data_IF_429935188895
#
_entry.id   IF_429935188895
#
_cell.length_a   1.000
_cell.length_b   1.000
_cell.length_c   1.000
_cell.angle_alpha   90.00
_cell.angle_beta   90.00
_cell.angle_gamma   90.00
#
_symmetry.space_group_name_H-M   'P 1'
#
loop_
_entity.id
_entity.type
_entity.pdbx_description
1 polymer ?
#
# COMPACT_ATOMS: atom_id res chain seq x y z
N UNK A 1 -13.75 18.34 -7.53
CA UNK A 1 -12.68 17.62 -8.14
C UNK A 1 -11.43 18.31 -8.20
N UNK A 2 -9.95 17.37 -7.84
CA UNK A 2 -8.97 17.96 -6.87
C UNK A 2 -7.91 18.28 -8.63
N UNK A 3 -6.99 18.88 -8.70
CA UNK A 3 -5.96 18.21 -9.14
C UNK A 3 -5.61 17.08 -9.06
N UNK A 4 -5.26 16.69 -8.48
CA UNK A 4 -5.44 15.16 -8.34
C UNK A 4 -5.77 13.73 -9.49
N UNK A 5 -7.19 14.35 -9.29
CA UNK A 5 -8.08 14.06 -9.94
C UNK A 5 -7.88 14.09 -11.66
N UNK A 6 -7.47 15.43 -12.14
CA UNK A 6 -6.99 15.45 -13.51
C UNK A 6 -6.04 14.89 -13.81
N UNK A 7 -4.74 15.14 -12.97
CA UNK A 7 -4.10 13.96 -12.84
C UNK A 7 -3.83 12.39 -13.47
N UNK A 8 -5.05 12.04 -12.71
CA UNK A 8 -5.68 10.41 -12.66
C UNK A 8 -6.23 10.07 -14.00
N UNK A 9 -7.06 11.14 -14.55
CA UNK A 9 -7.77 11.17 -15.48
C UNK A 9 -6.82 11.31 -17.00
N UNK A 10 -5.74 12.52 -16.53
CA UNK A 10 -5.33 11.81 -17.78
C UNK A 10 -3.36 10.70 -17.91
N UNK A 11 -3.11 10.46 -16.76
CA UNK A 11 -2.54 9.56 -17.14
C UNK A 11 -2.89 8.02 -17.52
N UNK A 12 -4.75 7.76 -17.15
CA UNK A 12 -4.93 6.93 -16.94
C UNK A 12 -5.80 6.72 -19.07
N UNK A 13 -5.74 8.41 -19.19
CA UNK A 13 -6.07 7.84 -20.92
C UNK A 13 -4.61 7.87 -22.01
N UNK A 14 -3.56 8.40 -21.66
CA UNK A 14 -2.31 8.28 -22.33
C UNK A 14 -1.60 7.03 -21.88
N UNK A 15 -1.55 6.71 -20.73
CA UNK A 15 -0.60 5.67 -20.42
C UNK A 15 -1.27 4.10 -20.27
N UNK A 16 -2.66 4.40 -20.04
CA UNK A 16 -3.65 3.18 -20.22
C UNK A 16 -3.40 1.98 -19.38
N UNK A 17 -3.24 2.02 -18.08
CA UNK A 17 -2.64 1.31 -17.19
C UNK A 17 -3.43 0.03 -16.80
N UNK A 18 -2.81 -1.10 -16.14
CA UNK A 18 -3.81 -2.28 -16.36
C UNK A 18 -4.91 -2.46 -15.46
N UNK A 19 -5.10 -1.63 -14.57
CA UNK A 19 -6.03 -1.23 -13.16
C UNK A 19 -5.97 0.40 -12.95
N UNK A 20 -7.13 0.65 -12.44
CA UNK A 20 -6.88 2.10 -12.20
C UNK A 20 -5.91 2.66 -10.99
N UNK A 21 -5.40 3.94 -11.29
CA UNK A 21 -4.41 4.42 -10.38
C UNK A 21 -4.85 4.56 -8.51
N UNK A 22 -4.49 4.28 -7.78
CA UNK A 22 -4.90 4.28 -6.30
C UNK A 22 -4.37 5.45 -6.18
N UNK A 23 -5.12 6.62 -5.09
CA UNK A 23 -4.23 7.53 -4.45
C UNK A 23 -4.71 6.26 -3.04
N UNK A 24 -3.45 6.82 -2.27
CA UNK A 24 -3.32 6.22 -0.58
C UNK A 24 -2.95 7.62 0.00
N UNK A 25 -3.57 7.71 1.28
CA UNK A 25 -3.39 8.20 2.25
C UNK A 25 -3.37 7.75 3.40
N UNK A 26 -2.38 8.21 4.32
CA UNK A 26 -2.23 7.95 5.74
C UNK A 26 -3.05 8.17 6.99
N UNK A 27 -4.02 7.76 7.24
CA UNK A 27 -4.70 8.59 8.20
C UNK A 27 -4.10 8.77 9.58
N UNK A 28 -4.03 10.02 10.25
CA UNK A 28 -3.80 10.92 11.25
C UNK A 28 -5.24 10.69 12.07
N UNK A 29 -6.25 11.07 11.57
CA UNK A 29 -8.02 11.53 12.55
C UNK A 29 -8.79 10.14 12.11
N UNK A 30 -9.91 10.09 12.74
CA UNK A 30 -10.68 9.08 12.71
C UNK A 30 -12.02 9.78 11.82
N UNK A 31 -11.35 11.61 11.81
CA UNK A 31 -12.34 12.46 10.89
C UNK A 31 -12.13 12.88 9.44
N UNK A 32 -11.10 12.06 9.09
CA UNK A 32 -10.49 11.91 7.82
C UNK A 32 -11.06 11.31 7.05
N UNK A 33 -11.79 10.20 7.29
CA UNK A 33 -12.54 9.11 6.59
C UNK A 33 -13.82 9.76 5.63
N UNK A 34 -13.54 9.65 4.37
CA UNK A 34 -14.36 10.36 3.99
C UNK A 34 -15.77 9.42 3.81
N UNK A 35 -17.24 9.86 3.53
CA UNK A 35 -18.47 9.66 3.89
C UNK A 35 -18.14 8.43 2.41
N UNK A 36 -19.04 6.96 3.00
CA UNK A 36 -18.66 5.52 1.99
C UNK A 36 -17.85 5.46 1.79
N UNK A 37 -16.50 5.34 2.25
CA UNK A 37 -15.20 4.43 2.48
C UNK A 37 -16.12 3.35 3.37
N UNK A 38 -15.55 2.03 2.55
CA UNK A 38 -15.79 0.81 3.32
C UNK A 38 -14.62 0.45 4.48
N UNK A 39 -14.66 -0.27 5.04
CA UNK A 39 -13.89 -1.11 5.90
C UNK A 39 -14.01 -2.52 5.82
N UNK A 40 -12.82 -3.43 6.02
CA UNK A 40 -12.99 -5.02 5.96
C UNK A 40 -13.85 -5.45 7.46
N UNK A 41 -13.83 -4.77 7.89
CA UNK A 41 -14.27 -5.79 9.02
C UNK A 41 -15.94 -5.39 9.21
N UNK A 42 -16.04 -4.34 8.52
CA UNK A 42 -17.33 -3.74 9.13
C UNK A 42 -18.23 -3.96 7.55
N UNK A 43 -17.89 -4.34 6.48
CA UNK A 43 -18.50 -4.49 5.35
C UNK A 43 -18.22 -5.52 4.46
N UNK A 44 -17.12 -6.58 5.32
CA UNK A 44 -17.03 -7.71 4.42
C UNK A 44 -16.85 -9.19 5.62
N UNK A 45 -17.01 -8.64 6.63
CA UNK A 45 -16.88 -9.48 8.23
C UNK A 45 -15.58 -10.20 8.30
N UNK A 46 -14.63 -9.29 7.84
CA UNK A 46 -13.32 -9.96 7.93
C UNK A 46 -12.10 -8.77 7.83
N UNK A 47 -10.84 -9.21 7.99
CA UNK A 47 -10.10 -8.62 8.28
C UNK A 47 -9.34 -9.14 6.58
N UNK A 48 -8.44 -7.76 6.15
CA UNK A 48 -7.51 -8.19 5.00
C UNK A 48 -6.13 -8.04 5.11
N UNK A 49 -5.41 -8.24 4.13
CA UNK A 49 -4.07 -7.95 3.74
C UNK A 49 -4.25 -6.36 3.20
N UNK A 50 -3.45 -5.82 3.60
CA UNK A 50 -3.47 -3.89 2.50
C UNK A 50 -3.04 -4.34 1.02
N UNK A 51 -2.15 -5.28 0.59
CA UNK A 51 -2.44 -6.05 -1.06
C UNK A 51 -3.96 -6.22 -1.51
N UNK A 52 -4.71 -6.99 -0.67
CA UNK A 52 -6.27 -7.26 -1.15
C UNK A 52 -7.36 -6.17 -1.06
N UNK A 53 -7.08 -5.02 -0.18
CA UNK A 53 -7.67 -3.73 0.25
C UNK A 53 -7.57 -3.04 -0.80
N UNK A 54 -6.14 -3.09 -1.47
CA UNK A 54 -5.60 -2.22 -2.71
C UNK A 54 -6.29 -2.68 -3.97
N UNK A 55 -6.16 -3.94 -4.10
CA UNK A 55 -6.67 -4.56 -5.01
C UNK A 55 -8.16 -4.60 -5.43
N UNK A 56 -9.18 -4.29 -4.23
CA UNK A 56 -10.86 -3.54 -4.20
C UNK A 56 -10.53 -2.35 -4.98
N UNK A 57 -9.78 -2.07 -4.80
CA UNK A 57 -9.73 -0.18 -5.09
C UNK A 57 -9.38 -0.24 -6.34
N UNK A 58 -8.07 -0.89 -6.99
CA UNK A 58 -7.62 -0.97 -8.52
C UNK A 58 -8.60 -1.59 -9.04
N UNK A 59 -9.46 -2.63 -8.65
CA UNK A 59 -10.45 -3.57 -9.46
C UNK A 59 -11.54 -3.55 -9.81
N UNK A 60 -12.07 -2.85 -8.70
CA UNK A 60 -13.38 -2.30 -8.57
C UNK A 60 -14.10 -1.20 -8.09
N UNK A 61 -12.76 -0.41 -8.30
CA UNK A 61 -13.16 1.14 -8.04
C UNK A 61 -13.86 1.50 -6.59
N UNK A 62 -13.62 0.41 -5.18
CA UNK A 62 -13.91 1.04 -3.94
C UNK A 62 -12.77 2.18 -2.98
N UNK A 63 -13.30 2.51 -2.56
CA UNK A 63 -13.22 3.77 -1.37
C UNK A 63 -12.34 2.71 0.09
N UNK A 64 -11.56 2.32 0.14
CA UNK A 64 -11.28 1.13 1.66
C UNK A 64 -10.13 2.11 2.33
N UNK A 65 -11.30 2.14 3.53
CA UNK A 65 -9.97 2.43 4.87
C UNK A 65 -9.57 1.11 5.67
N UNK A 66 -8.68 0.55 5.61
CA UNK A 66 -7.72 0.01 6.99
C UNK A 66 -7.39 0.43 8.06
N UNK A 67 -7.96 0.51 9.01
CA UNK A 67 -7.24 0.70 10.83
C UNK A 67 -6.18 -0.20 10.85
N UNK A 68 -5.86 -0.36 12.08
CA UNK A 68 -5.03 -1.40 12.51
C UNK A 68 -5.93 -2.62 12.55
N UNK A 69 -7.15 -2.58 13.02
CA UNK A 69 -7.64 -3.97 13.62
C UNK A 69 -8.53 -4.89 12.53
N UNK A 70 -8.70 -3.86 10.96
CA UNK A 70 -8.85 -4.26 9.58
C UNK A 70 -7.33 -5.52 9.05
N UNK A 71 -6.51 -5.06 9.70
CA UNK A 71 -5.32 -5.23 8.98
C UNK A 71 -4.78 -6.77 9.21
N UNK A 72 -4.96 -7.67 8.74
CA UNK A 72 -4.75 -9.05 8.58
C UNK A 72 -2.94 -9.39 8.14
N UNK A 73 -2.38 -8.54 7.60
CA UNK A 73 -0.78 -8.61 7.54
C UNK A 73 -0.12 -8.11 8.27
N UNK A 74 1.06 -8.49 9.32
CA UNK A 74 2.03 -7.96 10.41
C UNK A 74 2.35 -6.90 9.24
N UNK A 75 2.96 -6.82 8.04
CA UNK A 75 4.68 -6.46 7.35
C UNK A 75 3.41 -4.94 7.05
N UNK A 76 2.55 -4.55 6.96
CA UNK A 76 1.98 -2.99 6.80
C UNK A 76 1.90 -2.93 8.18
N UNK A 77 1.35 -3.38 8.85
CA UNK A 77 1.08 -2.66 10.60
C UNK A 77 2.12 -1.84 10.68
N UNK A 78 3.44 -3.23 10.46
CA UNK A 78 4.51 -2.42 10.88
C UNK A 78 5.22 -1.69 10.45
N UNK A 79 5.13 -1.40 8.69
CA UNK A 79 6.22 -1.09 7.90
C UNK A 79 5.34 0.55 8.04
N UNK A 80 3.93 0.74 8.34
CA UNK A 80 3.48 2.08 8.27
C UNK A 80 3.11 2.63 9.72
N UNK A 81 3.73 2.09 11.05
CA UNK A 81 3.89 2.29 12.04
C UNK A 81 2.46 2.46 12.80
N UNK A 82 1.58 1.48 12.48
CA UNK A 82 0.63 1.31 13.46
C UNK A 82 0.95 0.41 14.52
N UNK A 83 2.09 -0.17 14.68
CA UNK A 83 2.27 -0.77 16.07
C UNK A 83 3.82 -1.14 15.79
N UNK A 84 3.91 -1.14 17.62
CA UNK A 84 6.02 -1.03 17.58
C UNK A 84 6.18 -2.79 16.66
N UNK A 85 7.04 -2.64 16.35
CA UNK A 85 7.89 -4.24 15.75
C UNK A 85 8.18 -5.51 16.66
N UNK A 86 7.67 -6.14 17.32
CA UNK A 86 7.47 -6.92 18.11
C UNK A 86 8.96 -7.73 17.81
N UNK A 87 9.97 -7.98 19.09
CA UNK A 87 11.10 -8.99 19.21
C UNK A 87 11.67 -9.97 18.21
N UNK A 88 10.48 -10.78 17.76
CA UNK A 88 10.58 -11.82 17.50
C UNK A 88 10.96 -11.60 15.55
N UNK A 89 10.71 -10.36 15.39
CA UNK A 89 10.26 -9.68 13.76
C UNK A 89 11.40 -8.94 13.10
N UNK A 90 12.42 -8.98 14.62
CA UNK A 90 13.82 -8.75 14.10
C UNK A 90 14.97 -10.20 14.04
N UNK A 91 14.22 -11.34 14.85
CA UNK A 91 14.67 -12.70 14.95
C UNK A 91 14.54 -12.91 13.52
N UNK A 92 13.68 -12.30 12.63
CA UNK A 92 13.36 -12.81 11.24
C UNK A 92 12.53 -13.80 11.19
N UNK A 93 11.67 -14.42 11.72
CA UNK A 93 10.85 -15.12 12.12
C UNK A 93 9.66 -15.26 11.72
N UNK A 94 9.05 -13.74 11.62
CA UNK A 94 8.32 -13.51 10.43
C UNK A 94 8.03 -14.38 9.27
N UNK A 95 9.06 -14.30 8.66
CA UNK A 95 9.74 -14.99 7.07
C UNK A 95 10.19 -16.27 7.28
N UNK A 96 11.00 -16.42 8.00
CA UNK A 96 11.63 -18.42 8.34
C UNK A 96 10.31 -19.04 8.71
N UNK A 97 9.98 -20.40 7.84
CA UNK A 97 11.28 -21.04 7.09
C UNK A 97 10.80 -20.83 5.51
N UNK A 98 9.32 -19.82 5.55
CA UNK A 98 8.44 -19.81 4.23
C UNK A 98 9.04 -18.84 2.88
N UNK A 99 9.45 -17.65 4.14
CA UNK A 99 9.88 -16.69 2.92
C UNK A 99 11.14 -16.20 2.29
N UNK A 100 12.22 -17.07 3.26
CA UNK A 100 13.03 -16.97 3.50
C UNK A 100 14.55 -17.45 3.82
N UNK A 101 15.85 -18.24 3.64
CA UNK A 101 16.51 -19.57 3.66
C UNK A 101 16.58 -19.74 5.07
N UNK A 102 16.73 -19.03 5.91
CA UNK A 102 17.28 -18.59 7.32
C UNK A 102 16.74 -17.60 8.16
N UNK A 103 16.88 -17.96 9.17
CA UNK A 103 16.27 -16.09 10.65
C UNK A 103 17.17 -15.38 10.15
N UNK A 104 18.75 -15.70 9.88
CA UNK A 104 19.68 -14.16 9.82
C UNK A 104 19.18 -13.29 8.10
N UNK A 105 18.47 -14.26 7.13
CA UNK A 105 18.09 -13.76 5.90
C UNK A 105 16.67 -13.05 6.46
N UNK A 106 15.78 -13.44 7.43
CA UNK A 106 14.54 -12.96 7.63
C UNK A 106 15.15 -11.42 8.81
N UNK A 107 16.37 -11.70 9.10
CA UNK A 107 16.66 -10.26 10.62
C UNK A 107 17.34 -9.53 9.45
N UNK A 108 17.77 -9.31 8.47
CA UNK A 108 18.47 -8.52 7.54
C UNK A 108 17.36 -7.80 7.08
N UNK A 109 16.33 -8.56 6.49
CA UNK A 109 15.75 -7.65 5.53
C UNK A 109 14.63 -6.96 6.74
N UNK A 110 13.99 -7.81 8.47
CA UNK A 110 13.38 -6.56 9.38
C UNK A 110 14.27 -5.37 9.70
N UNK A 111 15.91 -5.10 9.75
CA UNK A 111 16.28 -3.82 10.47
C UNK A 111 16.34 -3.26 8.72
N UNK A 112 16.35 -3.75 7.71
CA UNK A 112 16.05 -2.59 6.37
C UNK A 112 14.86 -2.40 6.25
N UNK A 113 13.40 -3.03 6.56
CA UNK A 113 12.30 -2.87 6.63
C UNK A 113 11.99 -1.44 6.71
N UNK A 114 11.77 -0.57 5.46
CA UNK A 114 11.32 1.32 6.13
C UNK A 114 10.18 1.00 6.73
N UNK A 115 10.39 1.98 7.71
CA UNK A 115 9.00 1.90 8.46
C UNK A 115 8.59 3.43 9.09
N UNK A 116 7.47 4.08 9.32
CA UNK A 116 7.04 4.92 9.40
C UNK A 116 7.01 4.77 11.00
N UNK A 117 7.08 6.55 11.72
CA UNK A 117 7.06 6.56 13.00
C UNK A 117 5.99 5.51 14.13
N UNK A 118 6.16 4.78 14.80
CA UNK A 118 4.99 3.87 14.94
C UNK A 118 4.01 4.85 16.16
N UNK A 119 3.04 5.16 16.01
CA UNK A 119 2.07 5.80 16.85
C UNK A 119 1.40 7.10 15.92
N UNK A 120 1.54 7.57 14.90
CA UNK A 120 1.29 8.42 14.49
C UNK A 120 0.31 8.43 13.40
N UNK A 121 0.01 7.16 12.97
CA UNK A 121 -1.22 7.16 11.81
C UNK A 121 -1.94 5.92 12.68
N UNK A 122 -3.29 6.34 12.61
CA UNK A 122 -4.36 5.18 12.50
C UNK A 122 -4.78 4.03 11.79
N UNK A 123 -4.34 4.52 10.45
CA UNK A 123 -4.38 3.30 9.29
C UNK A 123 -4.25 4.14 7.92
N UNK A 124 -4.79 3.41 7.16
CA UNK A 124 -4.89 4.27 5.83
C UNK A 124 -5.99 4.57 4.93
N UNK A 125 -6.15 5.25 3.38
CA UNK A 125 -6.95 4.99 2.67
C UNK A 125 -6.62 4.86 1.21
N UNK A 126 -7.60 4.31 0.83
CA UNK A 126 -7.38 3.74 -0.91
C UNK A 126 -8.21 4.31 -1.74
N UNK A 127 -8.27 5.33 -2.53
CA UNK A 127 -9.45 5.34 -3.44
C UNK A 127 -8.94 5.45 -5.27
N UNK A 128 -9.61 5.06 -6.07
CA UNK A 128 -9.40 5.39 -7.59
C UNK A 128 -8.79 6.64 -7.60
N UNK A 129 -7.24 7.32 -7.86
CA UNK A 129 -7.17 8.55 -8.30
C UNK A 129 -8.22 9.51 -8.70
N UNK A 130 -9.08 8.90 -9.76
CA UNK A 130 -9.72 10.03 -10.61
C UNK A 130 -10.81 10.11 -9.89
N UNK A 131 -11.30 9.81 -8.76
CA UNK A 131 -12.63 10.12 -8.00
C UNK A 131 -12.40 9.92 -6.48
N UNK A 132 -10.81 10.21 -6.06
CA UNK A 132 -10.60 10.83 -4.67
C UNK A 132 -10.81 11.87 -4.10
N UNK A 133 -11.69 11.92 -2.88
CA UNK A 133 -11.97 12.46 -2.08
C UNK A 133 -11.51 13.47 -1.70
N UNK A 134 -9.62 13.38 -1.21
CA UNK A 134 -8.46 13.59 -0.25
C UNK A 134 -7.29 13.43 -1.55
N UNK A 135 -6.41 14.86 -0.53
CA UNK A 135 -5.29 14.67 -0.75
C UNK A 135 -4.49 13.47 -0.96
N UNK A 136 -4.07 12.89 -1.84
CA UNK A 136 -3.21 11.61 -1.47
C UNK A 136 -1.65 12.04 -1.31
N UNK A 137 -1.32 11.02 -0.09
CA UNK A 137 0.04 10.98 -0.11
C UNK A 137 1.14 10.26 -1.62
N UNK A 138 0.74 9.25 -2.23
CA UNK A 138 1.31 8.55 -2.76
C UNK A 138 0.20 7.96 -3.78
N UNK A 139 0.80 7.95 -5.10
CA UNK A 139 0.11 7.26 -6.14
C UNK A 139 0.36 6.27 -6.53
N UNK A 140 -0.05 4.78 -6.61
CA UNK A 140 -0.15 3.81 -6.69
C UNK A 140 -0.59 3.68 -8.15
N UNK A 141 0.58 3.04 -9.04
CA UNK A 141 0.73 2.54 -10.93
C UNK A 141 0.99 1.27 -11.08
N UNK A 142 0.09 0.72 -11.63
CA UNK A 142 0.32 -1.16 -11.86
C UNK A 142 0.59 -1.03 -13.22
N UNK A 143 1.62 -1.05 -13.85
CA UNK A 143 1.86 -0.94 -15.08
C UNK A 143 2.98 -2.16 -15.54
N UNK A 144 3.18 -2.14 -16.88
CA UNK A 144 3.93 -2.63 -17.53
C UNK A 144 5.06 -2.12 -17.63
N UNK A 145 6.53 -3.21 -18.19
CA UNK A 145 7.59 -2.22 -18.69
C UNK A 145 7.65 -1.15 -19.49
N UNK A 146 6.53 -1.33 -20.58
CA UNK A 146 6.57 -0.40 -21.59
C UNK A 146 5.69 0.96 -21.11
N UNK A 147 4.95 0.66 -20.01
CA UNK A 147 3.92 2.14 -19.58
C UNK A 147 4.87 2.58 -18.82
N UNK A 148 5.59 1.68 -17.76
CA UNK A 148 6.91 2.54 -16.89
C UNK A 148 7.97 3.43 -17.89
N UNK A 149 8.26 2.88 -18.88
CA UNK A 149 9.03 3.56 -20.19
C UNK A 149 8.34 4.72 -20.05
N UNK A 150 7.25 4.65 -20.73
CA UNK A 150 6.31 6.06 -20.94
C UNK A 150 6.70 7.16 -20.11
N UNK A 151 6.20 6.53 -18.41
CA UNK A 151 5.81 7.48 -17.18
C UNK A 151 7.79 7.94 -16.69
N UNK A 152 8.44 7.34 -16.69
CA UNK A 152 9.80 7.86 -16.80
C UNK A 152 10.24 8.79 -17.97
N UNK A 153 9.99 8.47 -19.50
CA UNK A 153 9.84 9.74 -20.30
C UNK A 153 9.67 10.55 -20.02
N UNK A 154 8.30 11.06 -19.43
CA UNK A 154 7.57 11.90 -18.77
C UNK A 154 8.06 12.51 -17.69
N UNK A 155 8.90 11.98 -17.16
CA UNK A 155 9.88 12.83 -15.97
C UNK A 155 10.85 12.95 -16.09
N UNK A 156 11.73 12.11 -16.99
CA UNK A 156 13.01 12.86 -17.51
C UNK A 156 12.86 14.08 -18.59
N UNK A 157 11.48 14.14 -19.53
CA UNK A 157 11.20 15.96 -20.02
C UNK A 157 11.32 16.71 -19.34
N UNK A 158 11.36 16.98 -18.13
CA UNK A 158 11.21 17.70 -17.02
C UNK A 158 12.88 18.28 -17.03
N UNK A 159 13.60 18.09 -16.42
CA UNK A 159 14.74 18.01 -16.10
C UNK A 159 16.04 16.76 -16.60
N UNK A 160 15.66 15.88 -17.94
CA UNK A 160 16.71 15.57 -18.35
C UNK A 160 17.24 14.64 -17.59
N UNK A 161 16.65 14.04 -16.02
CA UNK A 161 17.46 13.28 -15.38
C UNK A 161 16.72 11.90 -15.61
N UNK A 162 17.63 10.73 -15.07
CA UNK A 162 17.10 9.60 -14.91
C UNK A 162 16.68 8.92 -13.10
N UNK A 163 15.34 8.65 -13.33
CA UNK A 163 15.35 8.28 -11.50
C UNK A 163 15.94 6.75 -11.36
N UNK A 164 16.42 6.93 -10.19
CA UNK A 164 17.52 5.48 -9.93
C UNK A 164 15.92 4.87 -9.29
N UNK A 165 15.73 3.90 -9.88
CA UNK A 165 14.64 2.98 -9.11
C UNK A 165 15.20 1.98 -8.01
N UNK A 166 14.51 2.18 -6.83
CA UNK A 166 14.33 1.51 -5.74
C UNK A 166 13.89 0.32 -5.98
N UNK A 167 14.43 -1.20 -6.07
CA UNK A 167 13.74 -2.65 -6.00
C UNK A 167 13.06 -2.79 -4.58
N UNK A 168 12.23 -3.80 -3.88
CA UNK A 168 12.65 -4.29 -2.88
C UNK A 168 11.42 -5.65 -2.98
N UNK A 169 12.01 -7.02 -3.06
CA UNK A 169 11.66 -7.75 -3.44
C UNK A 169 10.80 -8.30 -2.12
N UNK A 170 9.26 -8.60 -1.94
CA UNK A 170 8.77 -9.05 -0.73
C UNK A 170 8.21 -10.19 -1.54
N UNK A 171 9.24 -11.59 -0.73
CA UNK A 171 8.74 -12.75 -0.79
C UNK A 171 7.22 -13.30 -0.55
N UNK A 172 6.56 -13.70 -1.08
CA UNK A 172 5.22 -13.78 -1.73
C UNK A 172 4.86 -14.78 -0.33
N UNK A 173 4.38 -14.42 0.86
CA UNK A 173 3.88 -15.39 2.11
C UNK A 173 2.37 -15.92 1.89
N UNK A 174 2.01 -16.88 1.71
CA UNK A 174 0.71 -17.36 1.59
C UNK A 174 -0.08 -16.93 2.73
N UNK A 175 -1.26 -15.96 2.35
CA UNK A 175 -1.73 -15.39 3.57
C UNK A 175 -3.05 -16.20 3.73
N UNK A 176 -2.87 -16.66 5.20
CA UNK A 176 -3.40 -17.68 5.86
C UNK A 176 -4.94 -16.82 6.15
N UNK A 177 -6.18 -17.84 5.88
CA UNK A 177 -7.35 -16.84 5.92
C UNK A 177 -7.81 -16.41 7.20
N UNK A 178 -7.49 -16.39 8.03
CA UNK A 178 -7.68 -16.59 9.37
C UNK A 178 -7.32 -14.99 10.47
N UNK A 179 -8.35 -14.12 10.41
CA UNK A 179 -8.04 -13.42 11.76
C UNK A 179 -7.67 -13.49 12.83
N UNK A 180 -6.82 -12.71 13.11
CA UNK A 180 -6.23 -13.38 14.40
C UNK A 180 -7.23 -12.51 15.71
N UNK A 181 -7.48 -13.80 16.51
CA UNK A 181 -8.19 -12.73 17.96
C UNK A 181 -7.34 -11.93 18.40
N UNK A 182 -7.67 -10.53 18.24
CA UNK A 182 -7.34 -9.51 18.84
C UNK A 182 -8.31 -9.44 20.48
#
# INVERSE_FOLDING_TARGET
MSIYNKYGERIEEQIQPASRIIAVKMLESLDDIPSGAKRPIEDYGKCMATCQALALTRKYGETIVQLFEDMWCPEPVIGFGLAEPPEFFFEGRNRYPGGVASLDAGANWARELPRLEPGRYLGLISAPLRTASFEPDVAVIYCNSAQLLRLLLGIAYEDGRDISPRSSAAIRRVCTPSCPPY
#
